data_IF_558961039893
#
_entry.id   IF_558961039893
#
_cell.length_a   1.000
_cell.length_b   1.000
_cell.length_c   1.000
_cell.angle_alpha   90.00
_cell.angle_beta   90.00
_cell.angle_gamma   90.00
#
_symmetry.space_group_name_H-M   'P 1'
#
loop_
_entity.id
_entity.type
_entity.pdbx_description
1 polymer ?
#
# COMPACT_ATOMS: atom_id res chain seq x y z
N UNK A 1 15.85 -17.95 -4.34
CA UNK A 1 16.50 -17.51 -5.56
C UNK A 1 16.22 -15.48 -5.40
N UNK A 2 15.33 -15.14 -5.24
CA UNK A 2 14.58 -13.84 -5.59
C UNK A 2 15.08 -12.91 -4.15
N UNK A 3 14.63 -13.87 -2.98
CA UNK A 3 14.72 -13.60 -1.85
C UNK A 3 16.33 -13.18 -1.40
N UNK A 4 16.96 -14.14 -1.74
CA UNK A 4 18.26 -14.00 -1.97
C UNK A 4 18.98 -12.46 -2.51
N UNK A 5 18.61 -12.47 -3.90
CA UNK A 5 18.90 -11.36 -4.53
C UNK A 5 18.71 -9.70 -4.07
N UNK A 6 17.35 -9.62 -3.07
CA UNK A 6 16.89 -8.78 -2.47
C UNK A 6 17.76 -8.37 -1.62
N UNK A 7 18.51 -9.33 -0.66
CA UNK A 7 19.59 -9.17 0.43
C UNK A 7 20.70 -8.99 0.08
N UNK A 8 21.26 -9.26 -1.36
CA UNK A 8 22.55 -8.85 -1.61
C UNK A 8 22.12 -7.34 -2.21
N UNK A 9 21.03 -6.94 -2.62
CA UNK A 9 21.11 -5.35 -3.46
C UNK A 9 20.26 -5.19 -1.97
N UNK A 10 19.79 -4.87 -1.92
CA UNK A 10 19.51 -3.96 -0.44
C UNK A 10 19.63 -4.29 0.75
N UNK A 11 21.09 -3.15 1.50
CA UNK A 11 21.52 -3.22 2.61
C UNK A 11 20.51 -3.42 3.37
N UNK A 12 19.09 -2.10 3.44
CA UNK A 12 18.16 -2.36 4.52
C UNK A 12 16.96 -3.49 4.46
N UNK A 13 17.73 -4.22 3.91
CA UNK A 13 16.52 -5.43 3.62
C UNK A 13 16.64 -6.74 4.91
N UNK A 14 15.51 -6.85 5.56
CA UNK A 14 15.13 -7.70 6.73
C UNK A 14 14.60 -8.52 6.52
N UNK A 15 15.05 -10.11 6.47
CA UNK A 15 14.61 -11.58 6.32
C UNK A 15 13.89 -11.96 7.28
N UNK A 16 14.28 -11.19 8.82
CA UNK A 16 12.94 -11.64 10.01
C UNK A 16 11.92 -10.96 9.32
N UNK A 17 11.74 -9.74 9.15
CA UNK A 17 10.46 -8.96 8.72
C UNK A 17 9.74 -9.94 7.60
N UNK A 18 10.82 -10.54 6.45
CA UNK A 18 10.01 -11.30 5.13
C UNK A 18 9.55 -12.66 5.78
N UNK A 19 9.78 -13.29 6.97
CA UNK A 19 8.93 -14.43 6.88
C UNK A 19 8.58 -14.20 7.74
N UNK A 20 8.01 -13.34 8.42
CA UNK A 20 6.96 -12.67 9.95
C UNK A 20 5.89 -12.73 8.50
N UNK A 21 5.96 -11.61 7.52
CA UNK A 21 5.11 -11.54 6.45
C UNK A 21 4.72 -12.53 5.18
N UNK A 22 5.27 -13.60 5.69
CA UNK A 22 4.98 -14.92 4.12
C UNK A 22 4.64 -15.40 5.33
N UNK A 23 4.38 -15.45 6.63
CA UNK A 23 2.93 -15.75 7.93
C UNK A 23 2.00 -15.23 7.85
N UNK A 24 2.19 -14.21 7.90
CA UNK A 24 0.73 -13.14 7.42
C UNK A 24 0.21 -12.90 6.35
N UNK A 25 0.24 -13.35 5.67
CA UNK A 25 0.31 -13.75 4.07
C UNK A 25 -0.57 -14.41 3.59
N UNK A 26 0.09 -15.70 4.17
CA UNK A 26 -0.64 -17.17 4.08
C UNK A 26 0.39 -17.87 2.92
N UNK A 27 1.90 -17.21 2.25
CA UNK A 27 2.56 -17.26 1.73
C UNK A 27 3.28 -18.67 2.03
N UNK A 28 3.70 -19.30 1.11
CA UNK A 28 4.43 -20.44 1.22
C UNK A 28 5.99 -20.50 0.96
N UNK A 29 6.65 -20.53 1.98
CA UNK A 29 8.37 -19.71 1.17
C UNK A 29 9.06 -20.99 0.52
N UNK A 30 8.87 -22.10 0.25
CA UNK A 30 9.22 -23.22 -0.47
C UNK A 30 8.87 -23.42 -2.03
N UNK A 31 7.44 -22.60 -2.16
CA UNK A 31 6.60 -23.22 -3.35
C UNK A 31 7.72 -21.94 -4.40
N UNK A 32 7.94 -22.53 -5.31
CA UNK A 32 8.34 -21.65 -6.48
C UNK A 32 7.54 -20.40 -7.24
N UNK A 33 8.28 -19.37 -7.38
CA UNK A 33 7.28 -18.42 -7.60
C UNK A 33 6.23 -18.45 -8.71
N UNK A 34 7.05 -19.29 -9.84
CA UNK A 34 6.37 -19.68 -10.98
C UNK A 34 5.03 -20.44 -11.19
N UNK A 35 4.73 -21.13 -9.50
CA UNK A 35 3.86 -21.99 -9.24
C UNK A 35 2.39 -20.85 -8.68
N UNK A 36 2.79 -19.64 -8.11
CA UNK A 36 2.26 -18.96 -7.49
C UNK A 36 0.71 -18.00 -8.58
N UNK A 37 -0.33 -18.23 -7.55
CA UNK A 37 -1.06 -17.19 -8.82
C UNK A 37 -0.99 -16.09 -8.62
N UNK A 38 -1.70 -15.03 -9.74
CA UNK A 38 -1.53 -13.92 -9.56
C UNK A 38 -1.73 -12.67 -8.20
N UNK A 39 -2.52 -13.19 -7.45
CA UNK A 39 -2.44 -12.65 -6.00
C UNK A 39 -1.64 -13.03 -5.02
N UNK A 40 -1.22 -14.15 -5.00
CA UNK A 40 0.38 -14.69 -4.37
C UNK A 40 1.32 -14.00 -4.65
N UNK A 41 1.59 -13.70 -5.90
CA UNK A 41 2.92 -13.12 -6.43
C UNK A 41 2.56 -11.68 -6.16
N UNK A 42 1.35 -11.09 -6.13
CA UNK A 42 1.35 -9.37 -5.50
C UNK A 42 1.53 -9.34 -4.06
N UNK A 43 1.03 -10.64 -3.12
CA UNK A 43 1.27 -10.63 -1.57
C UNK A 43 2.68 -10.95 -1.58
N UNK A 44 3.67 -11.63 -2.57
CA UNK A 44 5.13 -11.87 -2.55
C UNK A 44 5.99 -10.72 -2.87
N UNK A 45 5.49 -9.93 -3.57
CA UNK A 45 5.89 -8.64 -3.77
C UNK A 45 5.78 -7.56 -2.73
N UNK A 46 4.74 -7.55 -2.82
CA UNK A 46 4.25 -6.45 -1.17
C UNK A 46 5.15 -7.34 -0.12
N UNK A 47 5.56 -8.09 -0.04
CA UNK A 47 6.10 -8.62 1.53
C UNK A 47 7.83 -8.45 1.20
N UNK A 48 8.63 -8.60 -0.10
CA UNK A 48 9.35 -8.10 -0.53
C UNK A 48 9.69 -6.35 -0.47
N UNK A 49 8.79 -5.97 -0.45
CA UNK A 49 9.02 -4.23 -0.66
C UNK A 49 8.87 -4.28 0.95
N UNK A 50 8.28 -4.21 1.90
CA UNK A 50 8.13 -4.21 3.52
C UNK A 50 8.98 -4.61 3.67
N UNK A 51 9.64 -5.62 3.61
CA UNK A 51 10.76 -6.61 4.23
C UNK A 51 12.58 -5.75 4.42
N UNK A 52 12.32 -3.98 3.38
CA UNK A 52 13.17 -3.18 3.59
C UNK A 52 12.89 -2.13 4.70
N UNK A 53 13.83 -1.43 5.05
CA UNK A 53 13.47 -0.37 5.39
C UNK A 53 13.86 0.91 4.82
N UNK A 54 13.48 1.09 3.72
CA UNK A 54 13.01 2.29 3.10
C UNK A 54 12.88 3.47 3.87
N UNK A 55 12.98 4.85 3.48
CA UNK A 55 12.83 6.26 3.35
C UNK A 55 11.54 6.20 2.73
N UNK A 56 11.22 6.05 2.28
CA UNK A 56 9.94 6.12 1.00
C UNK A 56 9.33 4.85 0.28
N UNK A 57 8.04 4.66 0.39
CA UNK A 57 7.18 3.62 -0.27
C UNK A 57 6.58 4.21 -0.94
N UNK A 58 6.32 3.45 -2.48
CA UNK A 58 5.39 3.82 -3.08
C UNK A 58 4.99 2.63 -3.84
N UNK A 59 3.37 2.73 -3.66
CA UNK A 59 2.49 1.53 -4.01
C UNK A 59 1.75 2.20 -4.90
N UNK A 60 1.75 1.19 -6.56
CA UNK A 60 0.28 1.69 -7.26
C UNK A 60 -0.52 0.59 -7.43
N UNK A 61 -2.19 0.96 -6.41
CA UNK A 61 -3.05 -0.11 -6.76
C UNK A 61 -2.96 -1.01 -5.45
N UNK A 62 -2.27 -0.93 -4.07
CA UNK A 62 -1.62 -2.09 -3.42
C UNK A 62 -2.68 -3.39 -3.16
N UNK A 63 -4.29 -2.54 -3.17
CA UNK A 63 -5.50 -3.57 -3.15
C UNK A 63 -6.47 -3.69 -4.28
N UNK A 64 -5.69 -3.17 -5.23
CA UNK A 64 -6.71 -3.14 -6.48
C UNK A 64 -6.85 -4.94 -6.82
N UNK A 65 -8.12 -5.18 -7.04
CA UNK A 65 -8.32 -6.93 -7.56
C UNK A 65 -8.22 -7.72 -6.36
N UNK A 66 -8.16 -7.09 -5.02
CA UNK A 66 -8.32 -7.78 -3.99
C UNK A 66 -9.35 -8.22 -3.27
N UNK A 67 -9.94 -9.12 -3.16
CA UNK A 67 -11.59 -9.06 -2.28
C UNK A 67 -11.64 -8.50 -1.50
N UNK A 68 -12.80 -8.11 -0.97
CA UNK A 68 -12.91 -6.74 0.00
C UNK A 68 -12.81 -7.20 1.60
N UNK A 69 -12.92 -8.69 1.54
CA UNK A 69 -12.50 -9.34 2.71
C UNK A 69 -11.08 -9.60 3.53
N UNK A 70 -10.35 -9.20 2.14
CA UNK A 70 -8.46 -9.54 2.36
C UNK A 70 -8.04 -8.12 2.10
N UNK A 71 -8.93 -6.94 2.03
CA UNK A 71 -8.49 -5.12 1.77
C UNK A 71 -7.85 -4.84 3.22
N UNK A 72 -8.61 -5.15 3.98
CA UNK A 72 -8.07 -4.41 5.56
C UNK A 72 -6.89 -5.13 6.17
N UNK A 73 -7.00 -7.33 5.63
CA UNK A 73 -5.65 -7.57 6.16
C UNK A 73 -3.99 -6.97 5.20
N UNK A 74 -4.72 -6.51 4.09
CA UNK A 74 -3.19 -6.33 3.44
C UNK A 74 -2.58 -4.74 4.08
N UNK A 75 -4.00 -3.35 3.99
CA UNK A 75 -3.90 -2.25 4.38
C UNK A 75 -3.03 -2.76 5.68
N UNK A 76 -3.65 -3.44 6.95
CA UNK A 76 -3.00 -3.26 8.11
C UNK A 76 -1.52 -3.97 7.82
N UNK A 77 -0.98 -5.28 7.31
CA UNK A 77 0.49 -5.24 6.67
C UNK A 77 0.77 -4.16 6.32
N UNK A 78 0.83 -3.37 5.11
CA UNK A 78 1.21 -1.90 4.94
C UNK A 78 1.43 -1.10 6.16
N UNK A 79 0.64 -0.91 6.55
CA UNK A 79 0.47 -0.29 7.74
C UNK A 79 1.68 -0.48 9.30
N UNK A 80 1.08 -1.66 9.44
CA UNK A 80 2.46 -2.53 10.30
C UNK A 80 3.67 -2.68 10.25
N UNK A 81 4.00 -2.68 8.78
CA UNK A 81 5.34 -2.58 8.54
C UNK A 81 6.20 -1.89 7.83
N UNK A 82 5.40 -0.62 6.99
CA UNK A 82 6.70 0.16 6.62
C UNK A 82 7.41 1.17 8.05
N UNK A 83 8.59 1.08 7.65
CA UNK A 83 9.90 1.73 8.33
C UNK A 83 8.85 2.65 9.11
N UNK A 84 9.01 3.06 10.49
CA UNK A 84 8.75 4.48 11.78
C UNK A 84 9.48 5.31 11.06
N UNK A 85 8.93 6.29 10.82
CA UNK A 85 9.83 7.92 9.91
C UNK A 85 9.80 7.69 8.66
N UNK A 86 8.95 6.38 8.10
CA UNK A 86 9.04 6.86 6.21
C UNK A 86 8.10 7.11 5.83
N UNK A 87 7.89 7.60 4.52
CA UNK A 87 6.99 8.37 4.17
C UNK A 87 6.56 7.17 2.92
N UNK A 88 5.05 6.74 3.45
CA UNK A 88 4.26 6.09 2.37
C UNK A 88 3.44 6.81 1.18
N UNK A 89 3.80 6.62 -0.14
CA UNK A 89 2.88 7.12 -0.90
C UNK A 89 2.02 6.03 -1.52
N UNK A 90 0.73 5.76 -1.61
CA UNK A 90 0.09 5.06 -2.33
C UNK A 90 -0.90 5.55 -3.58
N UNK A 91 -0.65 5.37 -4.29
CA UNK A 91 -2.00 5.87 -5.65
C UNK A 91 -3.16 4.95 -5.62
N UNK A 92 -4.32 5.36 -5.78
CA UNK A 92 -5.45 4.55 -5.27
C UNK A 92 -6.07 5.08 -6.25
N UNK A 93 -7.81 4.20 -6.49
CA UNK A 93 -8.82 4.96 -6.75
C UNK A 93 -9.66 4.29 -5.72
N UNK A 94 -9.61 3.16 -4.60
CA UNK A 94 -9.96 2.51 -3.21
C UNK A 94 -10.05 3.59 -2.27
N UNK A 95 -10.61 5.20 -2.32
CA UNK A 95 -10.01 6.09 -1.26
C UNK A 95 -11.04 5.53 -0.13
N UNK A 96 -12.39 4.97 -0.01
CA UNK A 96 -13.17 4.68 0.95
C UNK A 96 -12.68 3.92 2.09
N UNK A 97 -11.93 2.64 1.19
CA UNK A 97 -10.54 1.56 1.64
C UNK A 97 -9.85 2.21 2.62
N UNK A 98 -9.17 3.54 2.18
CA UNK A 98 -7.91 3.66 2.54
C UNK A 98 -8.14 5.19 3.43
N UNK A 99 -8.99 6.02 3.74
CA UNK A 99 -9.63 7.21 3.89
C UNK A 99 -9.12 7.01 5.47
N UNK A 100 -9.57 5.94 6.04
CA UNK A 100 -9.16 6.25 7.83
C UNK A 100 -8.00 6.22 8.11
N UNK A 101 -6.71 6.06 7.34
CA UNK A 101 -5.80 5.89 7.68
C UNK A 101 -4.73 6.41 6.91
N UNK A 102 -5.15 7.50 6.53
CA UNK A 102 -4.18 8.07 5.64
C UNK A 102 -4.58 10.04 6.08
N UNK A 103 -2.85 10.23 6.23
CA UNK A 103 -2.73 12.25 6.73
C UNK A 103 -3.35 12.73 6.26
N UNK A 104 -2.83 12.69 4.37
CA UNK A 104 -2.56 13.59 3.80
C UNK A 104 -3.36 13.28 2.23
N UNK A 105 -4.30 13.63 1.42
CA UNK A 105 -4.69 13.62 0.21
C UNK A 105 -4.12 14.57 -1.26
N UNK A 106 -4.00 14.00 -2.32
CA UNK A 106 -3.41 14.01 -3.51
C UNK A 106 -4.45 14.07 -4.46
N UNK A 107 -5.34 14.73 -4.90
CA UNK A 107 -5.99 14.47 -6.35
C UNK A 107 -5.63 14.77 -7.48
N UNK A 108 -5.76 14.56 -8.44
CA UNK A 108 -4.64 14.26 -10.03
C UNK A 108 -5.63 14.82 -10.81
N UNK A 109 -5.83 15.58 -11.65
CA UNK A 109 -7.21 15.92 -12.51
C UNK A 109 -6.30 16.04 -13.90
N UNK A 110 -6.11 15.58 -15.27
CA UNK A 110 -5.59 16.43 -16.45
C UNK A 110 -4.18 16.39 -16.15
N UNK A 111 -3.47 15.97 -15.09
CA UNK A 111 -2.19 15.96 -15.35
C UNK A 111 -1.25 16.90 -14.48
N UNK A 112 -2.49 17.63 -13.11
CA UNK A 112 -2.13 18.51 -12.87
C UNK A 112 -2.77 18.40 -11.16
N UNK A 113 -1.83 18.51 -9.86
CA UNK A 113 -2.54 18.77 -8.53
C UNK A 113 -3.68 19.68 -8.61
N UNK A 114 -5.01 19.26 -8.81
CA UNK A 114 -6.07 19.58 -8.34
C UNK A 114 -6.13 20.14 -6.84
N UNK A 115 -6.41 19.40 -5.88
CA UNK A 115 -6.16 19.45 -4.28
C UNK A 115 -5.34 18.51 -3.30
N UNK A 116 -4.59 19.58 -2.93
CA UNK A 116 -3.71 18.97 -1.64
C UNK A 116 -4.00 19.49 -0.53
N UNK A 117 -4.28 18.39 0.43
CA UNK A 117 -4.76 18.44 1.86
C UNK A 117 -4.96 17.68 2.86
N UNK A 118 -4.51 17.95 4.31
CA UNK A 118 -4.37 16.78 5.70
C UNK A 118 -5.61 16.00 5.10
N UNK A 119 -6.41 15.11 5.55
CA UNK A 119 -8.02 14.89 5.56
C UNK A 119 -8.73 14.98 6.60
N UNK A 120 -8.09 15.42 7.65
CA UNK A 120 -9.02 16.07 8.80
C UNK A 120 -9.30 17.44 8.32
N UNK A 121 -8.36 18.52 7.56
CA UNK A 121 -9.02 19.38 7.18
C UNK A 121 -10.00 19.89 6.20
N UNK A 122 -9.68 18.76 5.16
CA UNK A 122 -10.83 18.35 4.23
C UNK A 122 -12.07 17.65 4.38
N UNK A 123 -12.16 16.84 5.35
CA UNK A 123 -13.84 16.77 6.59
C UNK A 123 -14.51 17.72 6.81
N UNK A 124 -13.36 18.44 7.78
CA UNK A 124 -13.61 19.79 8.18
C UNK A 124 -14.27 20.86 7.30
N UNK A 125 -13.81 21.13 6.28
CA UNK A 125 -13.93 22.43 5.03
C UNK A 125 -15.10 21.52 4.60
N UNK A 126 -15.37 20.60 3.97
CA UNK A 126 -16.17 20.21 3.30
C UNK A 126 -17.43 19.20 3.84
N UNK A 127 -17.48 19.29 5.19
CA UNK A 127 -18.23 18.64 6.01
C UNK A 127 -18.92 17.66 4.97
N UNK A 128 -18.16 16.57 4.80
CA UNK A 128 -17.72 15.13 3.93
C UNK A 128 -16.80 14.55 3.99
N UNK A 129 -16.85 13.08 3.33
CA UNK A 129 -15.79 12.21 3.71
C UNK A 129 -14.51 12.58 2.29
N UNK A 130 -13.65 12.49 2.67
CA UNK A 130 -12.44 12.22 1.64
C UNK A 130 -12.97 11.98 0.02
N UNK A 131 -13.25 10.26 0.46
CA UNK A 131 -14.52 10.03 -1.32
C UNK A 131 -15.31 10.42 -1.57
N UNK A 132 -16.44 11.17 -0.66
CA UNK A 132 -17.28 12.19 -1.13
C UNK A 132 -16.84 13.32 -1.89
N UNK A 133 -15.90 14.08 -0.90
CA UNK A 133 -15.07 15.30 -1.99
C UNK A 133 -14.69 14.84 -3.09
N UNK A 134 -13.74 13.95 -3.44
CA UNK A 134 -13.15 13.18 -4.31
C UNK A 134 -14.40 12.92 -5.99
N UNK A 135 -15.30 12.50 -5.69
CA UNK A 135 -16.20 12.46 -6.47
C UNK A 135 -17.35 13.74 -6.74
N UNK A 136 -17.70 14.41 -5.91
CA UNK A 136 -17.81 15.95 -6.26
C UNK A 136 -16.69 16.56 -7.33
N UNK A 137 -15.22 16.63 -7.35
CA UNK A 137 -14.26 17.14 -7.87
C UNK A 137 -14.61 16.84 -9.21
N UNK A 138 -14.53 15.14 -9.21
CA UNK A 138 -14.48 14.22 -10.51
C UNK A 138 -15.93 13.59 -11.01
N UNK A 139 -16.71 14.60 -10.73
CA UNK A 139 -18.15 14.05 -11.59
C UNK A 139 -18.36 15.30 -12.88
N UNK A 140 -18.99 14.10 -13.74
CA UNK A 140 -19.10 14.33 -15.29
C UNK A 140 -19.93 15.55 -15.14
#
# INVERSE_FOLDING_TARGET
MQTKLYKDIYPDFDMAVLEDLFLKLKLDPTMPVSKMSKGMREKFQLALCLSRKADIYIFDEPIAGVDPASRDSILDTILGNYANDALLIIATHLIADIEPVLDEVVFLKEGQIHLHRNCDDLREEYNASVNDVFREVFKW
#
